data_IF_012863058760
#
_entry.id   IF_012863058760
#
_cell.length_a   1.000
_cell.length_b   1.000
_cell.length_c   1.000
_cell.angle_alpha   90.00
_cell.angle_beta   90.00
_cell.angle_gamma   90.00
#
_symmetry.space_group_name_H-M   'P 1'
#
loop_
_entity.id
_entity.type
_entity.pdbx_description
1 polymer ?
#
# COMPACT_ATOMS: atom_id res chain seq x y z
N UNK A 1 14.16 -27.45 -26.07
CA UNK A 1 14.18 -25.97 -25.93
C UNK A 1 14.04 -25.95 -24.39
N UNK A 2 15.36 -25.27 -23.73
CA UNK A 2 15.22 -24.77 -22.18
C UNK A 2 13.99 -23.88 -21.31
N UNK A 3 13.78 -23.50 -20.29
CA UNK A 3 12.87 -22.50 -19.85
C UNK A 3 13.73 -21.20 -19.77
N UNK A 4 14.74 -21.36 -19.92
CA UNK A 4 15.85 -20.15 -20.61
C UNK A 4 15.63 -19.86 -21.80
N UNK A 5 15.65 -20.50 -22.79
CA UNK A 5 15.53 -20.01 -24.13
C UNK A 5 14.10 -19.42 -24.45
N UNK A 6 12.82 -20.53 -23.80
CA UNK A 6 11.74 -19.97 -23.77
C UNK A 6 11.49 -18.27 -23.32
N UNK A 7 11.77 -18.30 -22.11
CA UNK A 7 12.06 -17.28 -21.63
C UNK A 7 12.76 -15.98 -22.28
N UNK A 8 13.84 -15.97 -22.82
CA UNK A 8 14.38 -15.23 -23.67
C UNK A 8 13.56 -14.72 -25.19
N UNK A 9 12.98 -15.83 -25.65
CA UNK A 9 12.03 -15.77 -27.09
C UNK A 9 10.61 -14.78 -26.36
N UNK A 10 10.33 -14.96 -25.40
CA UNK A 10 8.76 -14.71 -24.98
C UNK A 10 9.26 -12.81 -24.57
N UNK A 11 10.44 -12.75 -23.79
CA UNK A 11 11.04 -11.25 -24.03
C UNK A 11 11.21 -10.54 -25.10
N UNK A 12 11.87 -11.67 -26.25
CA UNK A 12 11.78 -10.56 -27.26
C UNK A 12 10.73 -10.02 -28.17
N UNK A 13 9.44 -10.97 -28.11
CA UNK A 13 8.21 -10.68 -28.16
C UNK A 13 7.36 -10.04 -28.16
N UNK A 14 7.59 -9.58 -26.79
CA UNK A 14 7.26 -8.64 -25.74
C UNK A 14 7.74 -7.38 -25.64
N UNK A 15 9.39 -7.12 -26.02
CA UNK A 15 10.18 -5.95 -26.51
C UNK A 15 9.77 -5.16 -27.80
N UNK A 16 9.27 -5.94 -28.25
CA UNK A 16 9.24 -5.32 -30.02
C UNK A 16 8.15 -4.71 -30.35
N UNK A 17 7.85 -3.81 -30.08
CA UNK A 17 7.23 -2.68 -30.78
C UNK A 17 7.46 -1.20 -31.29
N UNK A 18 8.55 -1.05 -30.99
CA UNK A 18 9.67 -0.14 -31.25
C UNK A 18 9.50 1.29 -30.01
N UNK A 19 9.01 0.67 -29.30
CA UNK A 19 9.12 1.49 -27.73
C UNK A 19 10.31 1.67 -26.95
N UNK A 20 10.73 -0.06 -26.80
CA UNK A 20 11.56 0.58 -25.80
C UNK A 20 11.02 -0.14 -24.53
N UNK A 21 9.93 -0.45 -24.57
CA UNK A 21 9.14 -0.74 -22.98
C UNK A 21 8.96 -2.04 -23.48
N UNK A 22 8.73 -3.03 -22.18
CA UNK A 22 8.41 -3.82 -22.13
C UNK A 22 7.04 -4.16 -22.13
N UNK A 23 6.07 -5.17 -22.88
CA UNK A 23 4.91 -4.78 -23.11
C UNK A 23 4.22 -5.78 -21.93
N UNK A 24 5.08 -6.48 -21.05
CA UNK A 24 4.74 -7.13 -19.70
C UNK A 24 5.51 -6.71 -18.62
N UNK A 25 5.39 -6.28 -17.69
CA UNK A 25 6.09 -6.29 -16.82
C UNK A 25 7.23 -7.43 -15.91
N UNK A 26 8.11 -6.61 -15.30
CA UNK A 26 9.06 -7.85 -15.14
C UNK A 26 8.35 -9.16 -13.99
N UNK A 27 7.93 -8.10 -13.41
CA UNK A 27 7.43 -8.90 -11.78
C UNK A 27 6.29 -9.57 -12.32
N UNK A 28 5.43 -9.27 -13.42
CA UNK A 28 4.36 -10.25 -14.05
C UNK A 28 5.22 -11.43 -14.25
N UNK A 29 6.08 -11.62 -15.81
CA UNK A 29 6.98 -12.73 -15.86
C UNK A 29 7.41 -13.67 -14.22
N UNK A 30 8.30 -13.33 -13.68
CA UNK A 30 9.14 -13.27 -12.80
C UNK A 30 7.63 -14.29 -11.80
N UNK A 31 6.68 -13.80 -11.34
CA UNK A 31 5.02 -14.53 -10.86
C UNK A 31 4.60 -15.85 -11.53
N UNK A 32 4.14 -15.62 -13.12
CA UNK A 32 4.05 -16.39 -13.89
C UNK A 32 5.34 -17.91 -13.37
N UNK A 33 6.27 -17.12 -14.15
CA UNK A 33 7.18 -18.22 -13.90
C UNK A 33 7.28 -19.21 -11.83
N UNK A 34 7.00 -18.26 -11.55
CA UNK A 34 7.14 -18.94 -9.78
C UNK A 34 5.39 -20.46 -9.68
N UNK A 35 4.80 -19.76 -10.39
CA UNK A 35 2.98 -20.67 -10.56
C UNK A 35 3.61 -21.88 -11.40
N UNK A 36 4.25 -21.98 -12.51
CA UNK A 36 4.83 -23.01 -13.00
C UNK A 36 5.48 -23.45 -11.87
N UNK A 37 6.88 -22.87 -11.70
CA UNK A 37 7.68 -23.71 -10.64
C UNK A 37 6.97 -24.33 -9.63
N UNK A 38 6.01 -24.09 -9.65
CA UNK A 38 5.09 -24.62 -8.11
C UNK A 38 3.74 -25.38 -8.59
N UNK A 39 3.41 -24.90 -9.82
CA UNK A 39 2.45 -26.24 -10.23
C UNK A 39 1.92 -26.56 -11.38
N UNK A 40 3.38 -26.81 -11.80
CA UNK A 40 4.19 -27.41 -13.36
C UNK A 40 5.46 -27.87 -13.50
N UNK A 41 6.51 -27.76 -12.13
CA UNK A 41 7.85 -27.99 -12.27
C UNK A 41 8.32 -28.89 -13.65
N UNK A 42 7.47 -29.93 -14.04
CA UNK A 42 7.96 -30.60 -15.00
C UNK A 42 7.95 -29.29 -16.38
N UNK A 43 7.45 -28.86 -16.61
CA UNK A 43 7.21 -28.06 -17.48
C UNK A 43 8.21 -26.81 -17.69
N UNK A 44 8.83 -26.58 -15.91
CA UNK A 44 9.96 -25.62 -16.58
C UNK A 44 11.16 -26.54 -16.51
N UNK A 45 11.18 -28.08 -16.33
CA UNK A 45 12.43 -28.73 -16.35
C UNK A 45 12.23 -29.26 -18.12
N UNK A 46 11.42 -29.37 -18.55
CA UNK A 46 11.12 -29.84 -19.27
C UNK A 46 10.03 -29.26 -20.55
N UNK A 47 10.05 -27.80 -20.86
CA UNK A 47 9.00 -26.88 -21.43
C UNK A 47 7.84 -27.35 -22.37
N UNK A 48 8.27 -28.18 -23.76
CA UNK A 48 7.54 -28.71 -24.63
C UNK A 48 6.49 -29.52 -23.85
N UNK A 49 6.88 -30.47 -22.76
CA UNK A 49 5.63 -31.26 -22.22
C UNK A 49 4.00 -29.76 -22.09
N UNK A 50 4.50 -28.95 -21.97
CA UNK A 50 3.22 -28.00 -21.85
C UNK A 50 2.09 -28.11 -22.55
N UNK A 51 2.61 -28.40 -24.03
CA UNK A 51 1.75 -28.50 -25.25
C UNK A 51 1.09 -29.85 -25.51
N UNK A 52 1.80 -30.83 -24.56
CA UNK A 52 0.47 -32.14 -24.49
C UNK A 52 -0.69 -31.67 -23.78
N UNK A 53 -1.10 -30.78 -22.89
CA UNK A 53 -1.74 -30.31 -21.92
C UNK A 53 -3.01 -29.38 -22.83
N UNK A 54 -4.03 -29.61 -22.33
CA UNK A 54 -5.22 -28.90 -23.03
C UNK A 54 -5.12 -27.50 -22.07
N UNK A 55 -5.01 -26.04 -22.69
CA UNK A 55 -4.71 -24.34 -22.13
C UNK A 55 -5.70 -24.35 -21.02
N UNK A 56 -6.97 -25.08 -21.51
CA UNK A 56 -8.09 -25.09 -19.97
C UNK A 56 -7.45 -25.63 -18.99
N UNK A 57 -6.65 -26.66 -19.36
CA UNK A 57 -6.40 -27.56 -18.12
C UNK A 57 -4.88 -26.49 -17.04
N UNK A 58 -4.32 -26.29 -17.96
CA UNK A 58 -2.99 -25.58 -17.43
C UNK A 58 -3.48 -24.10 -16.75
N UNK A 59 -4.54 -23.63 -17.07
CA UNK A 59 -5.13 -22.17 -16.69
C UNK A 59 -5.62 -22.82 -15.37
N UNK A 60 -6.32 -24.27 -15.33
CA UNK A 60 -7.00 -24.42 -13.77
C UNK A 60 -5.96 -24.64 -12.90
N UNK A 61 -4.61 -25.62 -13.52
CA UNK A 61 -3.77 -25.99 -12.15
C UNK A 61 -2.93 -24.56 -12.07
N UNK A 62 -2.48 -23.66 -12.49
CA UNK A 62 -1.95 -22.27 -12.36
C UNK A 62 -3.05 -21.57 -11.81
N UNK A 63 -4.16 -21.36 -11.68
CA UNK A 63 -4.81 -20.68 -11.10
C UNK A 63 -5.72 -21.05 -9.79
N UNK A 64 -5.80 -22.45 -9.41
CA UNK A 64 -6.12 -22.94 -8.54
C UNK A 64 -7.65 -22.94 -8.00
N UNK A 65 -8.44 -22.29 -9.17
CA UNK A 65 -9.63 -21.87 -8.66
C UNK A 65 -10.08 -20.73 -9.00
N UNK A 66 -8.66 -19.25 -9.15
CA UNK A 66 -9.13 -18.11 -8.83
C UNK A 66 -9.17 -17.57 -10.42
N UNK A 67 -8.83 -18.50 -11.38
CA UNK A 67 -8.69 -17.83 -12.96
C UNK A 67 -6.97 -17.29 -12.63
N UNK A 68 -6.66 -17.51 -14.07
CA UNK A 68 -5.44 -15.89 -14.15
C UNK A 68 -5.85 -15.08 -14.29
N UNK A 69 -5.06 -14.13 -13.93
CA UNK A 69 -4.96 -12.77 -14.88
C UNK A 69 -4.89 -12.61 -16.57
N UNK A 70 -5.32 -11.46 -17.01
CA UNK A 70 -4.80 -11.40 -18.25
C UNK A 70 -3.58 -11.61 -19.17
N UNK A 71 -2.71 -10.84 -18.35
CA UNK A 71 -1.34 -10.95 -18.68
C UNK A 71 -0.67 -12.29 -18.09
N UNK A 72 -1.35 -13.16 -17.34
CA UNK A 72 -0.63 -14.11 -17.27
C UNK A 72 -1.33 -15.54 -18.13
N UNK A 73 -2.58 -14.94 -18.62
CA UNK A 73 -3.20 -15.67 -19.59
C UNK A 73 -2.27 -15.62 -21.25
N UNK A 74 -1.82 -13.95 -21.27
CA UNK A 74 -1.01 -13.65 -22.11
C UNK A 74 0.53 -14.33 -22.36
N UNK A 75 0.92 -14.60 -21.35
CA UNK A 75 2.43 -15.20 -21.06
C UNK A 75 2.46 -16.52 -21.45
N UNK A 76 1.17 -17.42 -21.64
CA UNK A 76 1.04 -18.93 -21.29
C UNK A 76 0.42 -18.86 -22.98
N UNK A 77 0.31 -17.95 -23.63
CA UNK A 77 -0.18 -17.81 -25.48
C UNK A 77 1.19 -18.29 -25.73
N UNK A 78 1.71 -16.71 -24.93
CA UNK A 78 3.47 -16.53 -25.26
C UNK A 78 4.28 -17.91 -25.27
N UNK A 79 4.00 -18.58 -24.30
CA UNK A 79 4.91 -20.20 -24.42
C UNK A 79 4.68 -21.10 -25.27
N UNK A 80 3.15 -21.30 -25.04
CA UNK A 80 1.99 -22.08 -26.57
C UNK A 80 3.00 -21.86 -28.30
N UNK A 81 2.75 -20.71 -28.28
CA UNK A 81 3.41 -20.39 -29.40
C UNK A 81 5.09 -20.02 -29.65
N UNK A 82 5.77 -19.99 -28.62
CA UNK A 82 6.99 -20.30 -28.68
C UNK A 82 7.49 -21.19 -28.99
N UNK A 83 6.46 -22.04 -28.35
CA UNK A 83 6.67 -23.87 -28.32
C UNK A 83 6.15 -24.70 -29.47
N UNK A 84 5.35 -24.44 -30.66
CA UNK A 84 4.75 -24.65 -31.54
C UNK A 84 5.25 -24.75 -32.82
N UNK A 85 6.44 -23.90 -33.13
CA UNK A 85 7.35 -23.41 -33.84
C UNK A 85 6.88 -22.89 -35.49
N UNK A 86 5.59 -22.46 -35.03
CA UNK A 86 4.69 -22.12 -36.60
C UNK A 86 5.48 -20.85 -37.10
N UNK A 87 6.17 -21.10 -38.05
CA UNK A 87 7.26 -19.66 -38.34
C UNK A 87 6.50 -18.71 -39.50
N UNK A 88 5.34 -17.94 -39.04
CA UNK A 88 5.07 -16.65 -39.69
C UNK A 88 3.92 -16.10 -38.33
N UNK A 89 4.25 -14.85 -38.26
CA UNK A 89 3.92 -14.43 -37.41
C UNK A 89 2.93 -12.98 -37.78
N UNK A 90 1.61 -13.12 -38.34
CA UNK A 90 0.41 -12.67 -37.97
C UNK A 90 0.63 -11.50 -36.48
N UNK A 91 0.83 -10.36 -36.93
CA UNK A 91 0.80 -9.10 -35.61
C UNK A 91 -0.16 -10.31 -34.43
N UNK A 92 -0.24 -10.30 -33.56
CA UNK A 92 -1.39 -10.23 -32.30
C UNK A 92 -2.23 -9.22 -32.57
N UNK A 93 -3.17 -8.85 -33.44
CA UNK A 93 -3.91 -8.01 -33.22
C UNK A 93 -4.09 -8.10 -31.67
N UNK A 94 -3.62 -6.30 -31.25
CA UNK A 94 -4.14 -6.72 -29.56
C UNK A 94 -5.37 -6.17 -29.12
N UNK A 95 -6.20 -7.65 -29.08
CA UNK A 95 -7.38 -7.31 -27.97
C UNK A 95 -7.03 -6.27 -27.03
N UNK A 96 -6.62 -5.12 -27.36
CA UNK A 96 -6.41 -4.21 -26.27
C UNK A 96 -7.93 -4.42 -25.77
N UNK A 97 -7.90 -5.37 -24.83
CA UNK A 97 -8.43 -4.93 -23.49
C UNK A 97 -7.89 -3.99 -23.20
N UNK A 98 -8.14 -2.54 -23.48
CA UNK A 98 -7.80 -1.40 -22.31
C UNK A 98 -7.59 -2.28 -21.09
N UNK A 99 -6.09 -1.93 -20.56
CA UNK A 99 -5.75 -3.10 -19.04
C UNK A 99 -6.81 -2.68 -18.30
N UNK A 100 -7.92 -2.96 -17.99
CA UNK A 100 -9.58 -2.85 -16.88
C UNK A 100 -8.57 -2.05 -15.60
N UNK A 101 -8.22 -1.04 -15.90
CA UNK A 101 -7.76 -0.29 -14.89
C UNK A 101 -8.51 -0.90 -13.62
N UNK A 102 -7.56 -1.66 -13.14
CA UNK A 102 -7.64 -1.67 -11.44
C UNK A 102 -8.06 -0.62 -10.57
N UNK A 103 -9.74 -0.27 -10.79
CA UNK A 103 -10.05 0.61 -10.15
C UNK A 103 -9.92 0.64 -8.57
N UNK A 104 -8.89 2.00 -8.31
CA UNK A 104 -9.01 1.72 -6.80
C UNK A 104 -9.85 1.27 -6.03
N UNK A 105 -10.17 0.46 -5.15
CA UNK A 105 -10.84 0.05 -3.99
C UNK A 105 -11.48 1.16 -3.43
N UNK A 106 -11.02 2.12 -3.35
CA UNK A 106 -11.11 3.38 -2.39
C UNK A 106 -11.77 4.04 -3.56
N UNK A 107 -11.67 4.18 -5.01
CA UNK A 107 -12.25 5.26 -5.89
C UNK A 107 -13.84 5.79 -5.59
N UNK A 108 -14.14 5.29 -5.15
CA UNK A 108 -15.93 5.80 -5.04
C UNK A 108 -15.80 6.75 -3.63
N UNK A 109 -14.86 6.05 -2.26
CA UNK A 109 -14.67 6.70 -1.16
C UNK A 109 -14.14 8.15 -1.69
N UNK A 110 -12.54 8.38 -2.15
CA UNK A 110 -11.99 9.30 -2.52
C UNK A 110 -13.05 10.61 -3.88
N UNK A 111 -13.98 9.85 -4.69
CA UNK A 111 -14.96 10.63 -5.37
C UNK A 111 -16.19 11.34 -4.19
N UNK A 112 -16.43 10.92 -3.52
CA UNK A 112 -16.94 11.59 -2.24
C UNK A 112 -16.71 12.34 -1.46
N UNK A 113 -15.26 12.04 -0.85
CA UNK A 113 -14.38 13.19 -0.06
C UNK A 113 -14.91 14.26 -0.86
N UNK A 114 -13.72 13.87 -2.22
CA UNK A 114 -14.14 14.82 -3.29
C UNK A 114 -15.05 16.08 -3.55
N UNK A 115 -15.95 15.44 -3.58
CA UNK A 115 -17.55 16.56 -3.76
C UNK A 115 -17.47 17.16 -2.26
N UNK A 116 -17.37 16.59 -1.03
CA UNK A 116 -17.42 17.41 0.06
C UNK A 116 -16.56 18.78 0.13
N UNK A 117 -15.44 18.02 0.21
CA UNK A 117 -13.81 19.41 -0.36
C UNK A 117 -14.69 20.26 -1.22
N UNK A 118 -15.14 20.04 -2.36
CA UNK A 118 -15.10 21.05 -3.50
C UNK A 118 -16.48 21.96 -2.75
N UNK A 119 -17.46 21.19 -2.38
CA UNK A 119 -18.89 22.12 -1.74
C UNK A 119 -18.20 22.93 -0.57
N UNK A 120 -17.36 22.54 0.33
CA UNK A 120 -16.87 22.93 1.33
C UNK A 120 -15.88 24.15 1.10
N UNK A 121 -14.81 24.14 0.28
CA UNK A 121 -13.85 25.17 -0.21
C UNK A 121 -14.37 25.75 -1.46
N UNK A 122 -15.37 25.39 -2.41
CA UNK A 122 -15.87 26.03 -3.45
C UNK A 122 -14.65 26.21 -3.98
N UNK A 123 -13.52 25.43 -4.49
CA UNK A 123 -12.82 25.07 -5.37
C UNK A 123 -12.48 23.81 -5.95
N UNK A 124 -12.01 23.69 -7.27
CA UNK A 124 -12.00 21.73 -7.73
C UNK A 124 -10.75 21.26 -7.13
N UNK A 125 -10.62 20.14 -6.90
CA UNK A 125 -9.40 19.20 -5.96
C UNK A 125 -9.15 18.09 -6.74
N UNK A 126 -8.21 17.61 -6.92
CA UNK A 126 -7.89 16.67 -7.44
C UNK A 126 -7.12 15.38 -6.50
N UNK A 127 -7.02 14.12 -7.01
CA UNK A 127 -6.14 13.14 -6.57
C UNK A 127 -5.67 11.96 -6.56
N UNK A 128 -4.61 11.30 -6.10
CA UNK A 128 -3.89 10.39 -6.47
C UNK A 128 -4.05 9.78 -5.34
N UNK A 129 -3.63 8.00 -6.26
CA UNK A 129 -3.82 6.68 -5.64
C UNK A 129 -2.39 6.06 -4.93
N UNK A 130 -2.14 6.21 -3.84
CA UNK A 130 -0.71 4.78 -3.36
C UNK A 130 0.21 5.80 -3.35
N UNK A 131 0.24 7.28 -3.66
CA UNK A 131 1.50 7.84 -3.38
C UNK A 131 2.69 7.84 -2.60
N UNK A 132 3.26 7.91 -3.01
CA UNK A 132 4.76 7.96 -2.16
C UNK A 132 5.56 9.11 -2.24
N UNK A 133 5.29 10.59 -0.87
CA UNK A 133 5.77 11.44 -1.70
C UNK A 133 7.45 11.50 -0.87
N UNK A 134 7.90 11.94 -1.76
CA UNK A 134 9.36 12.17 -1.28
C UNK A 134 9.88 12.80 0.26
N UNK A 135 9.46 13.49 0.79
CA UNK A 135 9.32 14.19 2.16
C UNK A 135 8.92 13.12 2.94
N UNK A 136 7.66 12.45 2.84
CA UNK A 136 7.06 11.74 3.97
C UNK A 136 8.11 10.65 3.80
N UNK A 137 9.01 10.20 4.76
CA UNK A 137 9.99 9.16 5.41
C UNK A 137 9.51 8.53 6.16
N UNK A 138 9.64 7.08 6.06
CA UNK A 138 9.66 5.73 6.94
C UNK A 138 10.48 6.23 8.29
N UNK A 139 11.58 6.88 8.27
CA UNK A 139 12.47 6.94 9.32
C UNK A 139 12.39 8.47 9.32
N UNK A 140 12.41 8.69 10.74
CA UNK A 140 11.74 10.52 11.20
C UNK A 140 13.44 11.10 11.37
N UNK A 141 13.39 12.24 10.38
CA UNK A 141 14.34 13.02 10.18
C UNK A 141 14.33 13.72 11.63
N UNK A 142 15.58 13.65 12.28
CA UNK A 142 15.43 15.00 13.79
C UNK A 142 14.95 16.46 13.06
N UNK A 143 15.84 16.83 11.96
CA UNK A 143 15.79 18.44 11.44
C UNK A 143 14.40 18.50 10.88
N UNK A 144 13.50 17.69 10.32
CA UNK A 144 12.31 17.80 10.16
C UNK A 144 11.33 17.79 11.28
N UNK A 145 11.63 17.18 12.30
CA UNK A 145 10.70 16.85 13.56
C UNK A 145 10.66 17.56 14.50
N UNK A 146 12.32 18.58 14.45
CA UNK A 146 12.44 19.05 16.43
C UNK A 146 11.79 19.47 16.93
N UNK A 147 10.76 20.70 16.41
CA UNK A 147 9.76 21.02 17.58
C UNK A 147 8.96 19.72 18.07
N UNK A 148 8.68 18.49 17.35
CA UNK A 148 8.36 17.48 18.24
C UNK A 148 8.82 16.28 18.47
N UNK A 149 10.05 16.42 18.66
CA UNK A 149 11.08 15.54 18.28
C UNK A 149 10.90 14.78 20.01
N UNK A 150 10.91 15.21 20.82
CA UNK A 150 10.64 14.88 22.13
C UNK A 150 9.09 13.71 22.42
N UNK A 151 8.32 14.26 21.56
CA UNK A 151 7.09 13.14 21.59
C UNK A 151 7.41 11.75 20.19
N UNK A 152 8.11 12.37 19.11
CA UNK A 152 7.81 11.20 18.57
C UNK A 152 9.22 10.33 18.95
N UNK A 153 10.10 10.44 19.81
CA UNK A 153 10.97 9.76 20.71
C UNK A 153 10.01 8.73 21.94
N UNK A 154 9.28 9.59 22.75
CA UNK A 154 8.15 9.08 23.51
C UNK A 154 7.25 8.17 23.47
N UNK A 155 6.72 8.06 22.19
CA UNK A 155 5.81 7.62 21.19
C UNK A 155 7.09 6.40 20.99
N UNK A 156 8.26 6.42 20.17
CA UNK A 156 8.85 5.22 20.11
C UNK A 156 9.47 4.50 21.15
N UNK A 157 9.91 5.04 21.81
CA UNK A 157 10.02 4.20 23.45
C UNK A 157 9.25 3.49 23.73
N UNK A 158 8.05 3.79 23.85
CA UNK A 158 6.83 3.44 24.52
C UNK A 158 6.59 1.93 23.83
N UNK A 159 6.49 2.29 22.47
CA UNK A 159 6.15 1.27 21.28
C UNK A 159 7.57 0.30 21.43
N UNK A 160 8.55 0.39 21.71
CA UNK A 160 9.42 -0.96 21.77
C UNK A 160 10.01 -1.14 23.21
N UNK A 161 8.99 -0.82 24.37
CA UNK A 161 8.88 -1.09 25.94
C UNK A 161 10.49 -0.81 26.70
N UNK A 162 11.05 0.75 26.08
CA UNK A 162 11.87 0.91 26.68
C UNK A 162 13.10 0.82 26.43
N UNK A 163 13.08 -0.34 25.55
CA UNK A 163 14.84 -1.17 25.56
C UNK A 163 15.59 -0.15 24.81
N UNK A 164 15.11 0.92 23.77
CA UNK A 164 16.45 1.85 23.15
C UNK A 164 15.65 2.92 23.52
N UNK A 165 16.74 4.42 22.76
CA UNK A 165 16.04 5.27 22.33
C UNK A 165 16.01 5.39 20.69
N UNK A 166 15.19 6.10 20.55
CA UNK A 166 15.65 6.41 18.89
C UNK A 166 16.32 6.92 18.67
N UNK A 167 17.27 7.99 19.14
CA UNK A 167 18.52 8.44 19.37
C UNK A 167 19.45 7.71 18.65
N UNK A 168 19.65 6.86 19.47
CA UNK A 168 20.43 5.70 19.91
C UNK A 168 20.43 4.87 18.44
N UNK A 169 19.22 4.29 18.08
CA UNK A 169 18.61 3.61 17.27
C UNK A 169 19.49 4.07 15.74
N UNK A 170 18.58 5.55 15.60
CA UNK A 170 19.18 6.59 14.45
C UNK A 170 20.80 5.86 14.16
N UNK A 171 21.16 6.24 15.28
CA UNK A 171 23.20 6.41 14.93
C UNK A 171 23.81 5.00 14.91
N UNK A 172 22.92 3.97 14.96
CA UNK A 172 23.60 2.72 15.41
C UNK A 172 23.62 2.37 14.30
N UNK A 173 22.30 2.43 13.49
CA UNK A 173 21.79 1.94 12.16
C UNK A 173 21.94 3.07 10.79
N UNK A 174 22.79 3.95 11.46
CA UNK A 174 22.76 5.05 10.34
C UNK A 174 23.23 4.37 8.73
N UNK A 175 24.08 3.66 8.55
CA UNK A 175 23.98 2.81 6.97
C UNK A 175 22.90 2.54 6.28
N UNK A 176 22.51 1.65 7.35
CA UNK A 176 21.31 0.24 7.36
C UNK A 176 19.74 1.17 6.68
N UNK A 177 20.13 2.09 7.51
CA UNK A 177 18.51 3.06 7.81
C UNK A 177 18.61 3.76 6.07
N UNK A 178 18.23 3.14 5.15
CA UNK A 178 18.09 3.69 3.49
C UNK A 178 16.39 4.48 3.70
N UNK A 179 16.28 5.94 3.92
CA UNK A 179 14.81 6.33 3.99
C UNK A 179 14.20 5.87 2.92
N UNK A 180 13.39 4.75 3.45
CA UNK A 180 11.96 4.18 2.89
C UNK A 180 10.89 5.75 2.58
N UNK A 181 10.19 5.74 1.93
CA UNK A 181 8.84 6.52 1.96
C UNK A 181 7.71 5.71 2.18
N UNK A 182 7.20 6.23 2.90
CA UNK A 182 5.48 5.94 2.89
C UNK A 182 4.76 6.34 2.08
N UNK A 183 3.90 5.53 1.85
CA UNK A 183 2.55 5.43 0.90
C UNK A 183 1.20 5.96 2.06
N UNK A 184 0.48 7.07 1.33
CA UNK A 184 -0.75 7.50 1.51
C UNK A 184 -1.86 7.09 0.55
N UNK A 185 -3.23 6.42 0.90
CA UNK A 185 -4.07 5.66 0.33
C UNK A 185 -4.42 6.67 -0.48
N UNK A 186 -4.87 8.07 -0.56
CA UNK A 186 -5.19 8.98 -1.08
C UNK A 186 -4.45 10.06 -0.85
N UNK A 187 -3.87 10.92 -1.53
CA UNK A 187 -3.38 11.88 -1.61
C UNK A 187 -4.31 13.18 -2.28
N UNK A 188 -5.10 14.23 -1.81
CA UNK A 188 -5.38 15.29 -1.95
C UNK A 188 -4.83 16.61 -2.82
N UNK A 189 -4.17 16.85 -4.05
CA UNK A 189 -3.04 18.01 -4.74
C UNK A 189 -3.98 19.00 -4.24
N UNK A 190 -2.68 20.14 -4.27
CA UNK A 190 -3.03 21.28 -4.21
C UNK A 190 -4.39 21.34 -4.77
N UNK A 191 -5.22 22.02 -4.12
CA UNK A 191 -4.88 23.32 -2.84
C UNK A 191 -5.27 22.79 -1.60
N UNK A 192 -5.57 21.48 -1.39
CA UNK A 192 -5.88 20.96 -0.46
C UNK A 192 -4.41 20.44 0.20
N UNK A 193 -3.64 19.76 -0.45
CA UNK A 193 -2.18 19.38 0.04
C UNK A 193 -2.91 17.97 1.12
N UNK A 194 -3.47 17.43 1.09
CA UNK A 194 -3.96 16.60 2.76
C UNK A 194 -3.79 14.83 2.17
N UNK A 195 -3.25 14.17 3.27
CA UNK A 195 -3.61 12.75 3.40
C UNK A 195 -4.93 12.18 3.90
N UNK A 196 -5.33 11.59 3.42
CA UNK A 196 -6.58 10.28 3.69
C UNK A 196 -5.64 9.28 3.78
N UNK A 197 -6.12 8.60 5.01
CA UNK A 197 -5.46 7.19 5.32
C UNK A 197 -6.90 6.63 5.65
N UNK A 198 -7.56 5.26 4.92
CA UNK A 198 -8.43 4.82 5.14
C UNK A 198 -7.90 3.13 6.04
N UNK A 199 -8.24 3.49 7.67
CA UNK A 199 -7.72 2.17 8.68
C UNK A 199 -8.91 1.03 8.44
N UNK A 200 -8.48 -0.37 7.69
CA UNK A 200 -9.02 -1.53 8.04
C UNK A 200 -8.45 -2.01 9.55
N UNK A 201 -9.60 -2.88 9.95
CA UNK A 201 -9.47 -3.56 10.93
C UNK A 201 -7.68 -3.89 11.91
N UNK A 202 -6.80 -4.66 10.80
CA UNK A 202 -5.39 -4.42 11.15
C UNK A 202 -4.99 -3.37 11.50
N UNK A 203 -5.23 -1.82 11.37
CA UNK A 203 -4.59 -0.69 12.03
C UNK A 203 -5.26 -0.57 13.48
N UNK A 204 -6.35 -1.23 13.95
CA UNK A 204 -6.91 -1.10 15.26
C UNK A 204 -6.06 -2.75 16.22
N UNK A 205 -4.89 -1.96 17.20
CA UNK A 205 -4.05 -2.74 17.94
C UNK A 205 -3.48 -2.50 19.11
N UNK A 206 -3.23 -3.41 19.90
CA UNK A 206 -2.60 -2.47 21.19
C UNK A 206 -1.43 -1.35 21.02
N UNK A 207 -0.47 -1.84 19.73
CA UNK A 207 0.39 -1.06 19.73
C UNK A 207 -0.40 0.64 19.02
N UNK A 208 -1.29 0.56 18.34
CA UNK A 208 -2.09 1.48 17.70
C UNK A 208 -2.37 1.88 19.07
N UNK A 209 -3.22 2.13 20.09
CA UNK A 209 -3.60 1.99 21.13
C UNK A 209 -2.06 3.08 21.87
N UNK A 210 -1.41 2.41 21.96
CA UNK A 210 0.10 2.84 22.79
C UNK A 210 0.42 4.15 21.93
N UNK A 211 -0.10 4.50 20.88
CA UNK A 211 0.41 5.60 20.31
C UNK A 211 -0.67 6.69 20.29
N UNK A 212 -1.84 6.42 20.21
CA UNK A 212 -2.45 7.23 21.04
C UNK A 212 -3.17 7.76 22.23
N UNK A 213 -2.52 7.06 23.30
CA UNK A 213 -2.38 7.32 24.79
C UNK A 213 -0.74 8.24 25.10
N UNK A 214 0.30 8.02 24.28
CA UNK A 214 1.36 8.32 24.38
C UNK A 214 1.54 10.00 23.84
N UNK A 215 0.80 10.47 23.39
CA UNK A 215 0.29 11.85 22.46
C UNK A 215 -0.97 12.33 22.98
N UNK A 216 -0.78 13.36 23.27
CA UNK A 216 -2.29 14.29 23.83
C UNK A 216 -2.15 15.56 22.57
N UNK A 217 -1.27 15.28 21.46
CA UNK A 217 -1.53 16.18 20.51
C UNK A 217 -2.88 16.16 19.10
N UNK A 218 -3.36 14.92 19.88
CA UNK A 218 -4.42 14.68 18.86
C UNK A 218 -5.43 15.63 17.84
N UNK A 219 -6.00 16.14 19.25
CA UNK A 219 -7.00 17.37 19.22
C UNK A 219 -6.30 18.25 17.83
N UNK A 220 -5.06 18.06 17.54
CA UNK A 220 -5.06 19.00 16.24
C UNK A 220 -4.82 18.31 14.73
N UNK A 221 -5.66 16.85 15.24
CA UNK A 221 -5.77 15.53 13.72
C UNK A 221 -6.86 15.95 13.38
N UNK A 222 -6.94 15.11 12.20
CA UNK A 222 -8.40 14.86 11.12
C UNK A 222 -9.20 13.63 11.43
N UNK A 223 -9.04 13.40 12.53
CA UNK A 223 -9.76 11.92 13.09
C UNK A 223 -10.44 11.99 14.78
N UNK A 224 -11.40 11.82 14.66
CA UNK A 224 -12.54 11.82 15.92
C UNK A 224 -11.04 10.13 16.76
N UNK A 225 -10.67 10.84 18.05
CA UNK A 225 -10.20 10.22 18.81
C UNK A 225 -10.87 9.33 19.21
N UNK A 226 -12.11 10.28 20.15
CA UNK A 226 -12.73 8.81 20.62
C UNK A 226 -13.89 7.83 20.10
N UNK A 227 -13.77 8.47 19.23
CA UNK A 227 -14.03 7.42 17.70
C UNK A 227 -13.10 6.19 18.00
N UNK A 228 -11.74 6.38 17.34
CA UNK A 228 -10.74 5.37 17.81
C UNK A 228 -10.02 4.52 18.46
N UNK A 229 -9.99 5.34 19.74
CA UNK A 229 -10.02 4.83 21.17
C UNK A 229 -10.35 3.24 21.19
N UNK A 230 -11.52 3.02 21.23
CA UNK A 230 -12.32 1.98 21.95
C UNK A 230 -12.52 0.87 20.70
N UNK A 231 -11.54 1.07 19.43
CA UNK A 231 -11.43 0.27 18.20
C UNK A 231 -10.02 -0.53 18.77
N UNK A 232 -9.35 0.43 19.25
CA UNK A 232 -7.73 -0.30 19.52
C UNK A 232 -8.02 -1.29 20.72
N UNK A 233 -8.67 -0.48 21.66
CA UNK A 233 -8.64 -1.08 23.11
C UNK A 233 -9.68 -2.54 22.85
N UNK A 234 -10.53 -2.54 21.96
CA UNK A 234 -11.52 -4.07 22.13
C UNK A 234 -10.71 -5.16 21.19
N UNK A 235 -8.90 -4.73 20.57
CA UNK A 235 -8.51 -5.36 19.42
C UNK A 235 -7.45 -6.03 19.82
N UNK A 236 -7.28 -7.57 20.17
CA UNK A 236 -6.44 -8.10 20.80
C UNK A 236 -5.93 -9.24 19.69
N UNK A 237 -4.39 -8.72 19.40
CA UNK A 237 -4.02 -9.70 18.47
C UNK A 237 -3.49 -10.82 18.84
N UNK A 238 -3.47 -11.94 18.27
CA UNK A 238 -3.08 -12.98 18.81
C UNK A 238 -1.75 -12.90 18.32
N UNK A 239 -0.79 -13.78 18.94
CA UNK A 239 0.70 -13.84 18.08
C UNK A 239 0.66 -15.19 17.11
N UNK A 240 0.67 -14.74 16.14
CA UNK A 240 0.90 -15.19 14.52
C UNK A 240 2.10 -15.16 13.57
N UNK A 241 1.44 -15.66 12.00
CA UNK A 241 2.53 -15.46 11.35
C UNK A 241 1.99 -15.07 10.01
N UNK A 242 0.58 -14.65 10.16
CA UNK A 242 -0.22 -13.94 9.21
C UNK A 242 0.46 -12.76 8.45
N UNK A 243 0.66 -12.84 6.83
CA UNK A 243 0.99 -11.92 5.77
C UNK A 243 1.21 -10.13 6.58
N UNK A 244 0.09 -10.10 7.23
CA UNK A 244 -0.08 -8.77 7.96
C UNK A 244 0.93 -8.73 8.85
N UNK A 245 1.54 -9.73 9.73
CA UNK A 245 1.66 -9.83 10.83
C UNK A 245 3.15 -9.85 10.44
N UNK A 246 3.79 -9.98 9.17
CA UNK A 246 4.96 -10.11 9.36
C UNK A 246 6.04 -9.09 8.63
N UNK A 247 6.60 -8.56 9.39
CA UNK A 247 8.01 -7.59 8.20
C UNK A 247 8.21 -7.71 6.79
N UNK A 248 7.85 -6.88 6.05
CA UNK A 248 8.43 -7.45 4.35
C UNK A 248 9.64 -7.30 4.11
N UNK A 249 10.40 -6.69 4.86
CA UNK A 249 11.95 -6.47 5.03
C UNK A 249 12.06 -6.24 6.27
N UNK A 250 13.41 -6.38 6.54
CA UNK A 250 14.20 -5.74 7.38
C UNK A 250 14.31 -3.77 7.68
N UNK A 251 13.51 -4.03 9.32
CA UNK A 251 13.98 -2.44 9.59
C UNK A 251 14.20 -2.39 11.12
N UNK A 252 15.71 -1.52 10.65
CA UNK A 252 15.77 -0.94 12.08
C UNK A 252 15.84 -0.28 13.57
N UNK A 253 14.32 0.30 12.95
CA UNK A 253 13.97 0.92 14.07
C UNK A 253 12.74 -0.01 14.93
N UNK A 254 12.11 -1.72 14.25
CA UNK A 254 11.14 -2.16 14.87
C UNK A 254 11.83 -3.20 13.98
N UNK A 255 13.18 -4.13 14.60
CA UNK A 255 13.50 -5.52 14.10
C UNK A 255 12.71 -7.08 13.93
N UNK A 256 12.88 -7.73 12.63
CA UNK A 256 11.74 -9.25 13.35
C UNK A 256 11.10 -9.48 14.40
N UNK A 257 12.07 -9.53 15.16
CA UNK A 257 11.28 -9.96 16.69
C UNK A 257 12.03 -9.26 18.10
N UNK A 258 12.13 -8.74 18.60
CA UNK A 258 13.13 -8.32 19.89
C UNK A 258 12.82 -9.48 21.08
N UNK A 259 13.89 -9.53 21.73
CA UNK A 259 14.62 -10.92 22.63
C UNK A 259 12.91 -10.67 23.43
N UNK A 260 13.00 -12.56 23.53
CA UNK A 260 11.69 -12.91 24.06
C UNK A 260 9.92 -12.44 23.83
N UNK A 261 9.67 -11.70 22.63
CA UNK A 261 8.57 -12.03 21.93
C UNK A 261 8.40 -12.91 20.68
N UNK A 262 6.98 -13.08 20.90
CA UNK A 262 6.53 -14.71 20.15
C UNK A 262 5.81 -14.28 18.78
N UNK A 263 5.87 -13.17 18.44
CA UNK A 263 5.46 -12.27 17.31
C UNK A 263 6.71 -11.32 16.31
N UNK A 264 6.05 -11.01 14.98
CA UNK A 264 7.03 -9.72 14.50
C UNK A 264 6.48 -8.51 14.47
N UNK A 265 7.38 -7.65 14.73
CA UNK A 265 7.05 -6.53 15.04
C UNK A 265 6.81 -5.61 13.61
N UNK A 266 5.89 -5.98 12.88
CA UNK A 266 5.25 -5.07 11.79
C UNK A 266 4.30 -4.56 12.43
N UNK A 267 3.35 -4.95 13.44
CA UNK A 267 2.23 -4.13 14.43
C UNK A 267 2.92 -2.89 14.90
N UNK A 268 4.35 -3.04 15.36
CA UNK A 268 4.53 -1.76 15.87
C UNK A 268 5.28 -0.52 15.22
N UNK A 269 5.86 -1.41 14.08
CA UNK A 269 5.95 -0.70 12.68
C UNK A 269 5.01 0.16 12.25
N UNK A 270 3.80 -0.33 12.19
CA UNK A 270 2.80 0.15 11.18
C UNK A 270 2.27 1.51 12.08
N UNK A 271 1.79 1.05 13.69
CA UNK A 271 1.09 1.98 14.35
C UNK A 271 2.82 2.93 14.07
N UNK A 272 3.53 3.43 14.65
CA UNK A 272 5.05 4.22 14.17
C UNK A 272 4.33 4.59 13.52
N UNK A 273 4.41 4.14 12.27
CA UNK A 273 4.44 5.18 10.35
C UNK A 273 2.91 5.53 10.73
N UNK A 274 1.74 5.14 11.15
CA UNK A 274 0.66 5.80 11.17
C UNK A 274 0.40 7.27 11.88
N UNK A 275 1.42 7.22 13.58
CA UNK A 275 1.48 7.97 14.07
C UNK A 275 2.47 8.97 13.30
N UNK A 276 3.74 8.42 12.73
CA UNK A 276 4.96 9.96 12.04
C UNK A 276 3.55 10.72 11.18
N UNK A 277 2.72 10.05 10.05
CA UNK A 277 1.73 10.35 9.10
C UNK A 277 0.76 10.97 9.88
N UNK A 278 0.01 10.98 11.24
CA UNK A 278 -0.72 11.85 11.66
C UNK A 278 0.28 13.31 12.18
N UNK A 279 1.22 13.04 12.92
CA UNK A 279 2.12 14.58 13.13
C UNK A 279 3.00 15.25 11.94
N UNK A 280 3.01 14.75 10.58
CA UNK A 280 3.97 14.93 9.85
C UNK A 280 2.84 16.61 9.31
N UNK A 281 1.87 16.94 9.27
CA UNK A 281 1.35 18.26 9.17
C UNK A 281 1.64 19.59 10.29
N UNK A 282 2.36 18.93 10.80
CA UNK A 282 2.72 19.76 12.56
C UNK A 282 3.95 20.29 12.00
N UNK A 283 4.55 19.45 10.93
CA UNK A 283 6.39 20.04 11.10
C UNK A 283 6.25 20.44 9.74
N UNK A 284 5.29 19.97 8.91
CA UNK A 284 5.17 20.58 7.23
C UNK A 284 4.10 21.32 6.91
N UNK A 285 4.25 22.64 7.06
CA UNK A 285 3.19 23.88 7.44
C UNK A 285 2.61 24.02 5.38
N UNK A 286 3.22 23.23 4.55
CA UNK A 286 2.58 23.02 3.19
C UNK A 286 1.88 21.77 3.22
N UNK A 287 1.40 21.63 4.23
CA UNK A 287 0.48 19.90 4.37
C UNK A 287 -0.58 19.96 5.11
N UNK A 288 -1.55 19.80 5.11
CA UNK A 288 -2.86 19.53 6.20
C UNK A 288 -3.35 18.60 6.98
N UNK A 289 -4.00 19.24 8.27
CA UNK A 289 -3.85 17.74 8.43
C UNK A 289 -4.50 16.20 8.05
N UNK A 290 -4.01 15.61 8.26
CA UNK A 290 -4.17 13.87 8.13
C UNK A 290 -5.63 13.55 8.40
N UNK A 291 -6.59 13.31 6.86
CA UNK A 291 -7.67 12.83 7.47
C UNK A 291 -7.79 11.09 7.82
N UNK A 292 -8.24 10.96 8.48
CA UNK A 292 -8.41 9.46 9.34
C UNK A 292 -9.54 8.90 9.30
N UNK A 293 -9.51 7.61 8.15
CA UNK A 293 -11.43 7.48 8.41
C UNK A 293 -10.99 5.47 8.15
N UNK A 294 -11.68 5.02 9.91
CA UNK A 294 -12.18 3.57 10.07
C UNK A 294 -12.92 3.13 9.56
N UNK A 295 -12.55 1.87 8.79
CA UNK A 295 -13.60 0.85 8.05
C UNK A 295 -14.82 0.77 9.02
N UNK A 296 -15.18 1.14 9.94
CA UNK A 296 -16.55 1.81 10.59
C UNK A 296 -17.09 2.86 10.47
N UNK A 297 -16.43 4.10 10.08
CA UNK A 297 -17.47 5.24 9.30
C UNK A 297 -17.68 5.03 7.64
N UNK A 298 -17.80 3.69 7.17
CA UNK A 298 -17.96 2.55 6.36
C UNK A 298 -19.17 1.84 6.42
N UNK A 299 -19.48 1.77 7.74
CA UNK A 299 -20.60 0.82 8.38
C UNK A 299 -19.83 -0.81 8.02
N UNK A 300 -18.52 -0.52 8.19
CA UNK A 300 -17.94 -1.92 8.41
C UNK A 300 -17.12 -2.27 7.13
N UNK A 301 -17.70 -1.27 6.05
CA UNK A 301 -17.23 -2.21 4.88
C UNK A 301 -15.77 -1.72 4.35
N UNK A 302 -15.28 -2.42 3.49
CA UNK A 302 -13.70 -1.78 3.53
C UNK A 302 -13.43 -1.60 1.96
N UNK A 303 -14.61 -2.27 0.83
CA UNK A 303 -14.94 -2.13 -0.67
C UNK A 303 -16.05 -1.94 -0.99
N UNK A 304 -16.34 -1.71 -2.35
CA UNK A 304 -17.85 -1.70 -2.69
C UNK A 304 -18.40 -0.44 -1.97
N UNK A 305 -18.34 -0.10 -1.51
CA UNK A 305 -19.20 1.30 -1.01
C UNK A 305 -20.36 1.86 -1.57
N UNK A 306 -21.44 1.69 -0.46
CA UNK A 306 -22.57 2.43 -1.27
C UNK A 306 -23.30 3.97 -0.61
N UNK A 307 -24.52 4.57 -0.50
CA UNK A 307 -24.94 5.61 -0.52
C UNK A 307 -24.54 5.89 0.79
N UNK A 308 -25.32 4.62 1.76
CA UNK A 308 -25.35 4.70 3.32
C UNK A 308 -23.73 4.97 3.93
N UNK A 309 -23.12 3.74 3.24
CA UNK A 309 -21.60 4.12 3.38
C UNK A 309 -21.33 6.02 3.64
N UNK A 310 -21.42 6.21 2.23
CA UNK A 310 -21.17 7.46 1.95
C UNK A 310 -21.69 8.52 2.76
N UNK A 311 -23.01 8.87 3.09
CA UNK A 311 -23.77 9.66 4.24
C UNK A 311 -23.23 9.49 5.71
N UNK A 312 -22.63 8.48 6.09
CA UNK A 312 -21.93 8.26 7.33
C UNK A 312 -20.71 8.76 7.37
N UNK A 313 -19.81 8.66 5.78
CA UNK A 313 -18.50 9.69 5.79
C UNK A 313 -18.99 11.09 5.63
N UNK A 314 -19.53 11.41 4.85
CA UNK A 314 -19.97 12.94 5.20
C UNK A 314 -20.54 13.46 6.81
N UNK A 315 -21.26 12.37 7.27
CA UNK A 315 -21.92 12.94 8.60
C UNK A 315 -20.51 12.92 9.65
N UNK A 316 -19.12 11.77 9.31
CA UNK A 316 -18.37 11.59 10.15
C UNK A 316 -17.22 12.92 10.06
N UNK A 317 -17.06 13.49 8.56
CA UNK A 317 -16.49 14.65 8.35
C UNK A 317 -16.44 15.95 8.80
N UNK A 318 -17.75 15.79 8.86
CA UNK A 318 -18.86 17.22 9.12
C UNK A 318 -18.84 17.33 10.71
N UNK A 319 -19.22 16.43 11.46
CA UNK A 319 -19.20 16.18 13.03
C UNK A 319 -18.02 16.51 12.69
N UNK A 320 -16.69 16.20 12.94
CA UNK A 320 -15.70 15.79 13.63
C UNK A 320 -14.84 17.68 13.58
N UNK A 321 -15.32 18.56 12.20
CA UNK A 321 -15.24 19.34 11.78
C UNK A 321 -13.59 19.40 11.59
N UNK A 322 -13.44 18.61 10.30
CA UNK A 322 -11.90 18.58 9.69
C UNK A 322 -11.82 19.05 8.78
N UNK A 323 -12.55 19.69 8.10
CA UNK A 323 -12.62 20.57 6.77
C UNK A 323 -11.95 22.04 7.17
N UNK A 324 -12.56 22.73 8.90
CA UNK A 324 -12.59 24.00 8.97
C UNK A 324 -10.92 23.88 9.56
N UNK A 325 -10.63 23.15 9.72
CA UNK A 325 -8.70 22.81 10.15
C UNK A 325 -7.73 23.43 9.20
N UNK A 326 -8.69 22.93 7.72
CA UNK A 326 -7.26 22.95 6.87
C UNK A 326 -7.26 24.04 6.07
N UNK A 327 -6.19 24.86 4.99
CA UNK A 327 -5.71 25.55 4.85
C UNK A 327 -5.76 25.66 3.09
N UNK A 328 -6.49 25.77 2.42
CA UNK A 328 -6.33 26.55 1.15
C UNK A 328 -5.00 26.66 0.51
N UNK A 329 -4.14 26.02 -0.04
CA UNK A 329 -2.70 26.71 -0.37
C UNK A 329 -2.52 26.58 -1.70
N UNK A 330 -1.73 27.57 -2.52
CA UNK A 330 -1.48 27.64 -3.93
C UNK A 330 -0.65 26.44 -4.27
N UNK A 331 -0.72 26.15 -5.54
CA UNK A 331 -0.17 25.40 -6.17
C UNK A 331 1.63 25.83 -6.21
N UNK A 332 2.40 25.45 -5.27
CA UNK A 332 3.52 25.26 -5.09
C UNK A 332 4.65 23.59 -4.39
N UNK A 333 5.72 23.74 -4.60
CA UNK A 333 6.29 22.41 -4.41
C UNK A 333 6.15 22.50 -3.17
N UNK A 334 5.80 21.26 -2.28
CA UNK A 334 6.13 20.67 -0.63
C UNK A 334 7.31 20.12 -0.36
#
# INVERSE_FOLDING_TARGET
MTWAEVTLRIRRLLDDDGSGQPRIGRDVFDEFSRLLRVHMPEVIAHPPLVLACDKSVVVAKLSQGEGLDAASLGLLDAVYRVLSDTGDVAPLEAVVSEPKRKVNKLKSLADCLSEICEQFFNCSVSYSFETQPDWLRSVPDRGVYDAVWKDVSAVYAVLVDDRWTLTDRLEEFAAELKGGRQRVDIWFEAPLNCMVEFDETQHFNPFRLKTLQAWDGYAQCSFDYDHYLPLTEATTIPAGETPFQRLKNFDPLFPPMLDGEAQDNRIRQRAFRDFLKDITPLVMPKVNPTIRMSYMTTNGRIRDFTGEDFESVEAYIRQGGFLERMQLMPCSDI
#
